data_IF_337761891055
#
_entry.id   IF_337761891055
#
_cell.length_a   1.000
_cell.length_b   1.000
_cell.length_c   1.000
_cell.angle_alpha   90.00
_cell.angle_beta   90.00
_cell.angle_gamma   90.00
#
_symmetry.space_group_name_H-M   'P 1'
#
loop_
_entity.id
_entity.type
_entity.pdbx_description
1 polymer ?
#
# COMPACT_ATOMS: atom_id res chain seq x y z
N UNK A 1 15.11 4.45 13.19
CA UNK A 1 14.49 3.57 13.61
C UNK A 1 13.68 2.42 12.05
N UNK A 2 13.43 1.31 12.17
CA UNK A 2 12.48 0.17 11.05
C UNK A 2 11.40 0.53 11.38
N UNK A 3 10.27 0.70 10.54
CA UNK A 3 9.01 0.07 10.39
C UNK A 3 8.66 -0.38 8.99
N UNK A 4 8.00 -1.37 9.36
CA UNK A 4 7.66 -2.12 7.91
C UNK A 4 6.33 -1.93 7.84
N UNK A 5 6.31 -1.39 6.51
CA UNK A 5 4.33 -1.26 6.38
C UNK A 5 3.91 -1.52 5.38
N UNK A 6 2.93 -3.20 6.20
CA UNK A 6 2.04 -3.47 5.44
C UNK A 6 0.93 -2.30 4.51
N UNK A 7 0.97 -3.03 3.01
CA UNK A 7 -0.27 -2.00 2.16
C UNK A 7 -0.42 -2.86 0.92
N UNK A 8 -1.83 -2.15 0.37
CA UNK A 8 -2.48 -3.09 -1.00
C UNK A 8 -2.72 -1.41 -1.48
N UNK A 9 -2.43 -1.84 -2.81
CA UNK A 9 -2.61 -0.48 -3.81
C UNK A 9 -4.13 0.01 -4.07
N UNK A 10 -4.80 -1.60 -3.90
CA UNK A 10 -6.49 -1.18 -3.92
C UNK A 10 -7.08 -0.67 -2.72
N UNK A 11 -6.15 -0.65 -1.62
CA UNK A 11 -6.74 -0.04 0.29
C UNK A 11 -6.91 1.22 -0.32
N UNK A 12 -8.22 2.04 -0.06
CA UNK A 12 -8.58 3.49 0.36
C UNK A 12 -8.01 3.35 1.80
N UNK A 13 -7.71 3.05 2.70
CA UNK A 13 -7.09 3.30 3.90
C UNK A 13 -5.58 3.31 4.10
N UNK A 14 -5.16 2.67 3.14
CA UNK A 14 -3.47 3.10 2.95
C UNK A 14 -3.31 4.43 2.41
N UNK A 15 -4.01 4.01 1.61
CA UNK A 15 -4.05 5.85 0.65
C UNK A 15 -4.52 6.92 1.61
N UNK A 16 -5.03 6.52 2.63
CA UNK A 16 -5.30 7.82 3.94
C UNK A 16 -4.13 7.96 4.68
N UNK A 17 -3.44 6.39 4.84
CA UNK A 17 -2.37 6.55 5.42
C UNK A 17 -0.90 7.15 5.04
N UNK A 18 -0.68 7.11 3.98
CA UNK A 18 0.54 7.05 3.26
C UNK A 18 1.00 8.48 3.12
N UNK A 19 0.37 9.62 2.75
CA UNK A 19 0.65 11.18 3.33
C UNK A 19 1.31 11.57 4.93
N UNK A 20 0.40 10.39 5.70
CA UNK A 20 0.48 10.76 7.22
C UNK A 20 2.18 9.69 7.29
N UNK A 21 2.37 8.98 6.72
CA UNK A 21 4.00 8.21 7.12
C UNK A 21 4.38 8.85 6.17
N UNK A 22 4.36 9.83 5.56
CA UNK A 22 5.39 10.71 4.58
C UNK A 22 6.01 12.07 5.66
N UNK A 23 4.69 12.32 6.53
CA UNK A 23 4.84 13.62 7.05
C UNK A 23 5.20 13.14 8.65
N UNK A 24 5.37 11.92 9.09
CA UNK A 24 6.34 11.09 10.34
C UNK A 24 7.75 11.18 9.81
N UNK A 25 8.06 10.45 8.43
CA UNK A 25 9.33 10.86 7.94
C UNK A 25 10.14 11.85 8.09
N UNK A 26 9.11 12.34 7.16
CA UNK A 26 10.05 13.98 7.45
C UNK A 26 10.04 14.71 8.99
N UNK A 27 9.26 14.27 9.61
CA UNK A 27 9.92 15.00 10.99
C UNK A 27 11.16 13.58 12.00
N UNK A 28 10.93 12.81 11.11
CA UNK A 28 12.13 12.07 11.92
C UNK A 28 12.85 11.28 10.93
N UNK A 29 13.78 11.50 10.24
CA UNK A 29 14.20 11.06 9.04
C UNK A 29 15.37 10.25 9.42
N UNK A 30 15.45 9.66 10.65
CA UNK A 30 16.05 8.60 11.31
C UNK A 30 14.65 7.06 11.30
N UNK A 31 13.83 7.48 10.46
CA UNK A 31 12.61 6.39 10.13
C UNK A 31 13.15 6.14 9.05
N UNK A 32 12.91 4.38 9.20
CA UNK A 32 13.32 3.39 7.94
C UNK A 32 12.03 2.81 7.67
N UNK A 33 11.13 3.27 6.46
CA UNK A 33 10.08 2.41 6.30
C UNK A 33 10.27 1.31 4.85
N UNK A 34 10.41 0.42 5.55
CA UNK A 34 9.99 -0.87 4.16
C UNK A 34 8.57 -1.28 4.44
N UNK A 35 8.13 -1.46 2.65
CA UNK A 35 6.97 -1.21 2.28
C UNK A 35 6.79 -3.20 2.00
N UNK A 36 5.99 -3.65 2.68
CA UNK A 36 4.98 -5.17 2.79
C UNK A 36 3.95 -4.90 1.98
N UNK A 37 4.36 -5.50 0.76
CA UNK A 37 3.08 -5.95 -0.04
C UNK A 37 1.75 -7.19 1.04
N UNK A 38 0.39 -6.79 0.95
CA UNK A 38 -0.22 -7.73 1.69
C UNK A 38 -1.22 -8.33 0.88
N UNK A 39 -1.61 -7.58 -0.07
CA UNK A 39 -2.73 -8.59 -1.23
C UNK A 39 -4.14 -8.74 -0.72
N UNK A 40 -4.41 -7.92 -0.72
CA UNK A 40 -6.77 -7.95 -0.30
C UNK A 40 -7.04 -8.83 -1.10
N UNK A 41 -7.13 -8.69 -2.96
CA UNK A 41 -7.16 -9.32 -3.24
C UNK A 41 -5.98 -9.75 -4.78
N UNK A 42 -5.60 -11.51 -4.43
CA UNK A 42 -4.51 -11.61 -5.39
C UNK A 42 -4.74 -11.58 -6.95
N UNK A 43 -6.46 -11.81 -7.23
CA UNK A 43 -6.46 -12.65 -8.43
C UNK A 43 -8.02 -12.18 -8.64
N UNK A 44 -8.03 -11.78 -10.24
CA UNK A 44 -9.82 -11.16 -10.32
C UNK A 44 -10.64 -12.42 -9.51
N UNK A 45 -10.49 -13.42 -9.16
CA UNK A 45 -11.31 -14.87 -8.55
C UNK A 45 -11.84 -14.29 -7.07
N UNK A 46 -10.60 -13.61 -6.44
CA UNK A 46 -10.77 -13.56 -5.00
C UNK A 46 -11.21 -12.30 -4.88
N UNK A 47 -12.08 -11.76 -5.29
CA UNK A 47 -13.06 -10.92 -5.80
C UNK A 47 -14.45 -11.25 -5.64
N UNK A 48 -14.70 -12.27 -6.67
CA UNK A 48 -15.73 -13.21 -6.81
C UNK A 48 -16.03 -13.90 -5.34
N UNK A 49 -15.00 -14.54 -4.84
CA UNK A 49 -14.83 -15.93 -3.68
C UNK A 49 -15.33 -14.59 -2.23
N UNK A 50 -14.91 -13.66 -2.04
CA UNK A 50 -15.01 -12.85 -1.50
C UNK A 50 -17.04 -12.53 -1.07
N UNK A 51 -17.30 -12.42 -2.15
CA UNK A 51 -18.35 -10.94 -2.40
C UNK A 51 -19.23 -11.84 -3.44
N UNK A 52 -19.16 -13.22 -3.99
CA UNK A 52 -20.10 -14.17 -4.88
C UNK A 52 -20.42 -13.12 -6.07
N UNK A 53 -20.32 -12.07 -6.28
CA UNK A 53 -19.92 -11.63 -8.11
C UNK A 53 -19.12 -10.42 -7.80
N UNK A 54 -18.72 -10.01 -9.35
CA UNK A 54 -17.91 -8.57 -9.26
C UNK A 54 -18.61 -7.57 -9.13
N UNK A 55 -20.36 -7.36 -9.36
CA UNK A 55 -20.97 -6.18 -9.12
C UNK A 55 -21.19 -6.14 -7.48
N UNK A 56 -21.36 -6.99 -6.62
CA UNK A 56 -21.30 -7.08 -5.45
C UNK A 56 -19.93 -6.88 -4.62
N UNK A 57 -18.91 -6.76 -5.32
CA UNK A 57 -17.87 -6.67 -5.03
C UNK A 57 -17.53 -5.58 -4.96
N UNK A 58 -17.63 -4.71 -6.31
CA UNK A 58 -17.43 -3.06 -6.83
C UNK A 58 -18.50 -2.44 -5.50
N UNK A 59 -19.39 -2.68 -5.46
CA UNK A 59 -20.35 -2.03 -4.35
C UNK A 59 -20.29 -1.99 -2.85
N UNK A 60 -19.50 -3.09 -2.60
CA UNK A 60 -18.82 -3.35 -0.63
C UNK A 60 -17.57 -2.49 -0.84
N UNK A 61 -16.95 -2.84 -1.97
CA UNK A 61 -15.36 -1.88 -2.13
C UNK A 61 -15.51 -0.60 -2.51
N UNK A 62 -16.35 0.24 -2.82
CA UNK A 62 -16.81 1.53 -3.05
C UNK A 62 -17.59 1.98 -1.72
N UNK A 63 -18.23 1.53 -0.93
CA UNK A 63 -18.91 1.92 0.37
C UNK A 63 -17.61 2.11 1.46
N UNK A 64 -16.52 0.82 1.03
CA UNK A 64 -14.89 1.01 1.84
C UNK A 64 -14.17 2.11 1.75
N UNK A 65 -14.47 2.43 0.53
CA UNK A 65 -13.95 3.66 -0.65
C UNK A 65 -14.35 5.21 0.42
N UNK A 66 -15.90 5.41 0.47
CA UNK A 66 -16.75 6.58 0.88
C UNK A 66 -16.01 6.48 2.59
N UNK A 67 -15.86 5.60 3.19
CA UNK A 67 -16.02 5.27 4.30
C UNK A 67 -14.00 5.88 4.80
N UNK A 68 -13.55 5.29 3.96
CA UNK A 68 -11.86 5.77 4.37
C UNK A 68 -11.73 7.04 3.81
N UNK A 69 -12.59 7.92 2.97
CA UNK A 69 -12.74 8.76 2.32
C UNK A 69 -13.05 10.49 3.70
N UNK A 70 -14.04 9.83 4.69
CA UNK A 70 -14.45 10.37 5.41
C UNK A 70 -13.17 10.34 6.52
N UNK A 71 -12.54 9.69 6.44
CA UNK A 71 -11.31 9.48 7.18
C UNK A 71 -9.72 10.19 6.77
N UNK A 72 -10.11 10.37 5.44
CA UNK A 72 -8.75 11.06 4.33
C UNK A 72 -8.92 12.37 5.17
N UNK A 73 -7.53 13.10 4.89
CA UNK A 73 -7.54 14.50 5.84
C UNK A 73 -8.39 15.60 3.98
N UNK A 74 -7.68 15.17 3.20
CA UNK A 74 -8.20 15.58 2.03
C UNK A 74 -9.77 15.58 0.98
N UNK A 75 -10.04 14.11 1.42
CA UNK A 75 -11.23 13.69 0.52
C UNK A 75 -10.73 13.10 -0.72
N UNK A 76 -9.84 12.44 -0.88
CA UNK A 76 -8.94 12.40 -2.25
C UNK A 76 -9.68 11.40 -2.99
N UNK A 77 -10.58 10.03 -2.52
CA UNK A 77 -11.08 9.59 -3.42
C UNK A 77 -12.31 9.14 -3.70
N UNK A 78 -12.40 9.09 -4.95
CA UNK A 78 -14.00 9.36 -5.68
C UNK A 78 -14.77 7.84 -6.11
N UNK A 79 -15.14 7.50 -5.32
CA UNK A 79 -15.99 6.43 -5.43
C UNK A 79 -17.04 6.51 -6.62
N UNK A 80 -17.34 7.79 -6.52
CA UNK A 80 -18.74 8.02 -7.80
C UNK A 80 -18.08 8.14 -8.91
N UNK A 81 -16.76 8.38 -9.19
CA UNK A 81 -15.97 8.52 -10.83
C UNK A 81 -15.70 7.16 -10.89
N UNK A 82 -15.18 5.96 -9.85
CA UNK A 82 -15.09 4.57 -10.23
C UNK A 82 -16.21 3.74 -9.97
N UNK A 83 -17.25 4.48 -9.71
CA UNK A 83 -19.09 3.36 -9.64
C UNK A 83 -19.40 3.14 -11.46
N UNK A 84 -19.08 3.92 -11.94
CA UNK A 84 -19.44 4.41 -13.10
C UNK A 84 -18.93 3.55 -14.57
N UNK A 85 -17.41 3.11 -13.96
CA UNK A 85 -16.01 2.58 -15.29
C UNK A 85 -16.57 1.17 -15.52
N UNK A 86 -16.79 1.01 -16.52
CA UNK A 86 -16.91 -0.23 -17.53
C UNK A 86 -16.01 -0.79 -17.40
N UNK A 87 -15.01 -1.09 -16.78
CA UNK A 87 -14.26 -2.17 -16.33
C UNK A 87 -14.36 -2.84 -15.39
N UNK A 88 -13.92 -4.31 -14.78
CA UNK A 88 -14.22 -5.28 -13.70
C UNK A 88 -13.50 -4.57 -12.58
N UNK A 89 -13.52 -4.25 -11.41
CA UNK A 89 -12.59 -3.90 -10.23
C UNK A 89 -11.17 -4.69 -10.19
N UNK A 90 -10.45 -3.65 -10.16
CA UNK A 90 -8.85 -4.09 -10.19
C UNK A 90 -8.55 -5.37 -9.44
N UNK A 91 -7.83 -5.99 -9.26
CA UNK A 91 -6.95 -6.84 -8.13
C UNK A 91 -5.35 -7.05 -7.86
N UNK A 92 -4.93 -7.18 -6.87
CA UNK A 92 -3.84 -6.34 -5.99
C UNK A 92 -2.36 -7.06 -6.65
N UNK A 93 -2.55 -7.99 -7.98
CA UNK A 93 -0.90 -8.62 -7.64
C UNK A 93 -0.20 -7.46 -9.03
N UNK A 94 -1.13 -6.93 -10.47
CA UNK A 94 -0.37 -6.02 -10.76
C UNK A 94 0.12 -4.92 -10.28
N UNK A 95 -0.78 -4.04 -9.30
CA UNK A 95 0.02 -3.02 -8.77
C UNK A 95 1.27 -3.09 -7.68
N UNK A 96 0.96 -4.48 -7.06
CA UNK A 96 1.96 -4.54 -5.68
C UNK A 96 3.52 -5.15 -6.72
N UNK A 97 3.38 -6.06 -8.22
CA UNK A 97 4.71 -6.15 -8.69
C UNK A 97 5.13 -5.11 -9.43
N UNK A 98 4.32 -3.93 -9.60
CA UNK A 98 4.55 -2.58 -9.89
C UNK A 98 5.66 -1.38 -9.27
N UNK A 99 4.99 -1.68 -7.99
CA UNK A 99 6.20 -1.27 -6.82
C UNK A 99 7.05 -1.90 -6.85
N UNK A 100 7.27 -2.92 -6.32
CA UNK A 100 8.68 -4.13 -6.34
C UNK A 100 9.47 -3.96 -7.57
N UNK A 101 8.48 -3.50 -8.47
CA UNK A 101 9.61 -3.50 -10.02
C UNK A 101 10.64 -2.29 -9.80
N UNK A 102 9.78 -0.97 -9.21
CA UNK A 102 10.02 0.31 -8.66
C UNK A 102 11.33 0.36 -7.86
N UNK A 103 11.33 -0.36 -6.48
CA UNK A 103 12.30 -0.94 -5.86
C UNK A 103 13.65 -1.01 -5.96
N UNK A 104 13.82 -1.94 -7.55
CA UNK A 104 14.67 -2.56 -7.58
C UNK A 104 15.72 -1.00 -8.35
N UNK A 105 14.93 -0.16 -8.62
CA UNK A 105 15.48 0.85 -9.38
C UNK A 105 16.20 2.01 -8.14
N UNK A 106 15.69 2.49 -7.01
CA UNK A 106 15.00 3.52 -5.99
C UNK A 106 15.16 3.18 -4.58
N UNK A 107 15.32 1.80 -4.06
CA UNK A 107 14.96 1.34 -2.92
C UNK A 107 13.67 1.72 -3.00
N UNK A 108 13.21 1.80 -1.53
CA UNK A 108 11.92 1.66 -0.64
C UNK A 108 11.16 2.93 -0.97
N UNK A 109 12.09 3.94 -1.36
CA UNK A 109 11.78 5.17 -1.92
C UNK A 109 11.09 5.10 -3.26
N UNK A 110 11.47 4.41 -4.14
CA UNK A 110 10.92 3.93 -5.25
C UNK A 110 9.56 3.06 -5.44
N UNK A 111 9.46 2.48 -4.77
CA UNK A 111 8.89 1.46 -3.58
C UNK A 111 7.45 2.45 -3.84
N UNK A 112 7.37 3.27 -2.39
CA UNK A 112 6.69 4.49 -2.12
C UNK A 112 5.98 5.53 -3.24
N UNK A 113 6.81 6.32 -3.93
CA UNK A 113 6.88 6.79 -4.83
C UNK A 113 5.40 6.29 -6.09
N UNK A 114 5.83 4.93 -6.44
CA UNK A 114 5.17 4.20 -7.24
C UNK A 114 3.99 3.85 -6.78
N UNK A 115 3.90 3.26 -5.33
CA UNK A 115 2.56 2.92 -4.51
C UNK A 115 1.32 4.49 -4.44
N UNK A 116 2.23 5.43 -3.98
CA UNK A 116 1.65 6.57 -4.28
C UNK A 116 0.30 7.06 -5.55
N UNK A 117 1.55 6.65 -7.09
CA UNK A 117 0.84 7.08 -7.84
C UNK A 117 0.30 5.99 -8.73
N UNK A 118 -0.07 5.16 -7.98
CA UNK A 118 -0.69 3.95 -8.62
C UNK A 118 -2.05 4.45 -7.57
N UNK A 119 -2.10 4.74 -6.08
CA UNK A 119 -3.27 4.76 -5.64
C UNK A 119 -4.03 5.88 -6.02
N UNK A 120 -3.29 7.05 -6.44
CA UNK A 120 -4.05 8.04 -6.87
C UNK A 120 -4.57 7.34 -8.57
N UNK A 121 -3.75 7.06 -9.48
CA UNK A 121 -4.46 6.65 -10.43
C UNK A 121 -5.66 5.76 -10.35
N UNK A 122 -5.75 4.96 -8.96
CA UNK A 122 -7.19 4.03 -8.95
C UNK A 122 -8.21 4.84 -8.07
N UNK A 123 -7.67 5.29 -7.38
CA UNK A 123 -8.57 5.90 -5.87
C UNK A 123 -9.37 7.10 -6.54
N UNK A 124 -8.62 8.33 -7.11
CA UNK A 124 -8.82 9.70 -7.52
C UNK A 124 -9.17 9.71 -8.70
N UNK A 125 -8.01 9.05 -9.54
CA UNK A 125 -8.44 9.27 -11.26
C UNK A 125 -9.46 8.38 -11.79
N UNK A 126 -9.59 7.09 -10.88
CA UNK A 126 -10.76 5.91 -11.45
C UNK A 126 -9.96 5.47 -12.61
N UNK A 127 -8.67 5.15 -12.34
CA UNK A 127 -8.12 3.86 -13.88
C UNK A 127 -8.28 2.60 -13.62
N UNK A 128 -8.19 1.83 -14.36
CA UNK A 128 -7.80 0.28 -14.38
C UNK A 128 -6.34 0.00 -13.84
N UNK A 129 -6.29 0.04 -12.92
CA UNK A 129 -4.63 -0.52 -12.13
C UNK A 129 -4.33 -1.97 -12.14
N UNK A 130 -5.33 -2.54 -13.07
CA UNK A 130 -4.80 -4.06 -13.36
C UNK A 130 -4.66 -4.09 -15.30
N UNK A 131 -5.05 -2.94 -15.69
CA UNK A 131 -4.46 -2.49 -16.84
C UNK A 131 -2.58 -2.38 -16.77
N UNK A 132 -1.52 -2.66 -17.57
CA UNK A 132 -0.28 -3.31 -17.54
C UNK A 132 -0.19 -1.34 -18.22
N UNK A 133 -0.79 -0.92 -19.20
CA UNK A 133 -0.49 0.75 -19.57
C UNK A 133 -0.54 1.34 -18.77
N UNK A 134 -1.66 1.83 -17.92
CA UNK A 134 -1.82 2.17 -16.83
C UNK A 134 -0.71 2.39 -15.37
N UNK A 135 -0.38 1.13 -15.23
CA UNK A 135 0.82 1.06 -14.42
C UNK A 135 2.16 1.71 -15.40
N UNK A 136 2.82 1.27 -16.44
CA UNK A 136 3.52 1.74 -17.37
C UNK A 136 3.20 3.30 -17.28
N UNK A 137 2.40 3.91 -16.99
CA UNK A 137 2.23 5.41 -17.19
C UNK A 137 2.86 5.49 -16.00
N UNK A 138 2.31 4.93 -14.54
CA UNK A 138 2.86 5.75 -13.24
C UNK A 138 3.95 5.23 -13.12
N UNK A 139 4.96 4.20 -13.68
CA UNK A 139 6.08 4.51 -13.74
C UNK A 139 6.95 5.26 -14.69
N UNK A 140 6.51 5.80 -15.82
CA UNK A 140 6.67 7.18 -16.13
C UNK A 140 6.67 8.56 -15.75
N UNK A 141 5.57 8.87 -14.76
CA UNK A 141 4.97 9.90 -14.04
C UNK A 141 5.98 10.09 -12.90
N UNK A 142 6.62 9.16 -12.44
CA UNK A 142 7.20 9.08 -10.94
C UNK A 142 9.07 8.75 -11.67
N UNK A 143 9.03 8.99 -13.26
CA UNK A 143 10.76 9.02 -13.76
C UNK A 143 11.62 7.88 -13.62
N UNK A 144 10.81 6.53 -13.53
CA UNK A 144 11.74 5.33 -13.76
C UNK A 144 12.51 5.47 -14.90
N UNK A 145 13.45 4.45 -14.72
CA UNK A 145 13.88 3.74 -16.56
C UNK A 145 12.60 2.97 -16.99
N UNK A 146 11.95 3.02 -17.69
CA UNK A 146 11.00 2.09 -18.06
C UNK A 146 11.09 0.67 -18.89
N UNK A 147 11.99 0.90 -19.52
CA UNK A 147 12.74 -0.22 -20.17
C UNK A 147 12.95 -1.51 -18.47
N UNK A 148 13.78 -0.64 -18.00
CA UNK A 148 14.31 -1.62 -16.57
C UNK A 148 13.26 -1.82 -15.65
N UNK A 149 12.35 -1.05 -15.55
CA UNK A 149 11.50 -1.16 -14.85
C UNK A 149 10.25 -2.59 -15.47
N UNK A 150 10.21 -2.33 -16.77
CA UNK A 150 9.43 -3.46 -17.75
C UNK A 150 9.94 -4.66 -17.11
N UNK A 151 11.21 -4.55 -17.84
CA UNK A 151 12.07 -6.25 -17.57
C UNK A 151 11.95 -6.33 -15.95
N UNK A 152 12.16 -5.79 -15.37
CA UNK A 152 11.80 -6.23 -13.64
C UNK A 152 10.30 -6.49 -13.26
N UNK A 153 9.31 -6.37 -13.87
CA UNK A 153 7.97 -6.17 -14.06
C UNK A 153 7.24 -7.63 -14.35
N UNK A 154 8.09 -7.65 -15.11
CA UNK A 154 7.85 -9.26 -15.63
C UNK A 154 8.50 -10.01 -15.60
N UNK A 155 9.46 -10.10 -14.34
CA UNK A 155 10.29 -11.20 -13.91
C UNK A 155 10.05 -11.92 -12.88
N UNK A 156 10.36 -13.36 -12.93
CA UNK A 156 9.61 -14.43 -12.03
C UNK A 156 9.93 -13.90 -11.09
N UNK A 157 11.37 -13.38 -10.49
CA UNK A 157 12.18 -12.38 -9.24
C UNK A 157 10.84 -11.49 -8.54
N UNK A 158 10.55 -10.92 -9.31
CA UNK A 158 9.63 -9.83 -8.69
C UNK A 158 8.65 -10.37 -7.93
N UNK A 159 7.84 -11.30 -8.83
CA UNK A 159 6.67 -11.83 -8.16
C UNK A 159 7.14 -12.86 -6.89
N UNK A 160 8.18 -13.50 -6.86
CA UNK A 160 8.83 -14.20 -5.39
C UNK A 160 8.79 -13.31 -4.66
N UNK A 161 9.25 -11.87 -4.83
CA UNK A 161 9.96 -11.09 -3.54
C UNK A 161 8.35 -10.45 -3.41
N UNK A 162 7.19 -10.40 -4.23
CA UNK A 162 5.91 -10.02 -3.76
C UNK A 162 5.21 -11.02 -2.86
N UNK A 163 6.27 -12.40 -2.97
CA UNK A 163 4.86 -13.70 -1.93
C UNK A 163 5.94 -13.68 -0.74
N UNK A 164 7.28 -12.84 -0.71
CA UNK A 164 7.46 -12.77 0.06
C UNK A 164 7.47 -11.79 1.07
N UNK A 165 6.97 -10.60 0.43
CA UNK A 165 6.06 -10.00 1.52
C UNK A 165 4.98 -10.74 2.21
N UNK A 166 4.07 -11.23 1.49
CA UNK A 166 2.96 -11.98 1.95
C UNK A 166 3.34 -13.54 3.29
N UNK A 167 4.01 -14.12 2.89
CA UNK A 167 4.54 -15.23 3.87
C UNK A 167 4.72 -14.23 5.21
N UNK A 168 5.87 -12.74 5.48
CA UNK A 168 6.15 -12.12 6.46
C UNK A 168 4.66 -11.57 6.81
N UNK A 169 3.88 -11.12 6.43
CA UNK A 169 2.31 -10.40 6.72
C UNK A 169 1.69 -11.78 7.53
N UNK A 170 1.89 -13.35 6.92
CA UNK A 170 1.07 -14.37 7.53
C UNK A 170 1.99 -14.45 8.75
N UNK A 171 3.37 -14.63 9.00
CA UNK A 171 4.43 -15.08 10.26
C UNK A 171 3.99 -13.97 11.26
N UNK A 172 3.42 -12.33 11.13
CA UNK A 172 3.09 -11.81 11.59
C UNK A 172 1.73 -11.96 12.15
N UNK A 173 1.06 -12.53 11.94
CA UNK A 173 -0.78 -12.42 11.78
C UNK A 173 -1.64 -11.27 11.14
N UNK A 174 -0.72 -10.90 10.81
CA UNK A 174 -1.77 -9.66 9.55
C UNK A 174 -2.93 -9.79 9.15
N UNK A 175 -3.84 -9.59 9.32
CA UNK A 175 -5.41 -9.51 8.67
C UNK A 175 -5.51 -9.00 8.01
N UNK A 176 -5.32 -7.61 7.96
CA UNK A 176 -5.83 -6.43 7.40
C UNK A 176 -4.54 -5.21 7.11
N UNK A 177 -5.11 -4.63 6.24
CA UNK A 177 -3.91 -3.02 6.24
C UNK A 177 -4.92 -1.85 6.09
N UNK A 178 -4.13 -0.64 6.28
CA UNK A 178 -2.85 -0.71 6.46
C UNK A 178 -2.45 -1.02 8.04
N UNK A 179 -1.29 -1.57 7.79
CA UNK A 179 -1.07 -2.04 9.23
C UNK A 179 0.77 -1.55 9.02
N UNK A 180 0.99 -1.38 10.75
CA UNK A 180 2.81 -0.77 10.74
C UNK A 180 3.17 -1.59 11.81
N UNK A 181 4.22 -1.71 11.65
CA UNK A 181 4.89 -3.04 12.30
C UNK A 181 6.63 -2.36 12.87
N UNK A 182 6.94 -1.83 14.08
CA UNK A 182 8.10 -1.68 14.51
C UNK A 182 8.89 -2.33 15.53
N UNK A 183 10.08 -2.49 14.94
CA UNK A 183 11.07 -3.50 15.38
C UNK A 183 10.59 -4.88 15.54
N UNK A 184 9.74 -5.34 15.01
CA UNK A 184 9.40 -6.53 14.32
C UNK A 184 8.27 -7.04 15.43
N UNK A 185 7.43 -6.08 16.42
CA UNK A 185 6.89 -6.59 17.46
C UNK A 185 5.77 -5.17 17.73
N UNK A 186 5.86 -4.46 17.50
CA UNK A 186 5.05 -2.82 17.93
C UNK A 186 3.66 -3.03 16.49
N UNK A 187 2.92 -3.45 17.10
CA UNK A 187 2.00 -3.32 15.43
C UNK A 187 1.00 -1.94 16.05
N UNK A 188 0.66 -1.21 14.93
CA UNK A 188 -0.28 0.17 14.50
C UNK A 188 -1.23 -0.74 13.30
N UNK A 189 -2.69 -0.90 13.77
CA UNK A 189 -3.58 -1.12 12.91
C UNK A 189 -4.54 -0.12 12.39
N UNK A 190 -4.60 0.03 11.13
CA UNK A 190 -5.49 0.72 10.39
C UNK A 190 -5.10 1.97 10.02
N UNK A 191 -5.99 3.26 9.45
CA UNK A 191 -4.89 4.40 9.43
C UNK A 191 -5.74 5.68 10.45
N UNK A 192 -4.63 5.65 10.96
CA UNK A 192 -4.70 6.11 12.31
C UNK A 192 -4.60 7.84 12.07
N UNK A 193 -5.19 8.68 12.76
CA UNK A 193 -5.26 10.10 12.54
C UNK A 193 -3.06 10.64 12.94
N UNK A 194 -2.86 11.81 12.54
CA UNK A 194 -1.37 12.13 12.60
C UNK A 194 -1.04 11.65 13.92
N UNK A 195 -1.80 12.87 15.00
CA UNK A 195 -1.38 12.61 16.21
C UNK A 195 -1.66 11.36 17.17
N UNK A 196 -1.81 10.32 16.40
CA UNK A 196 -2.04 8.93 16.80
C UNK A 196 -1.13 7.85 16.50
N UNK A 197 -0.69 8.17 15.21
CA UNK A 197 0.74 7.41 14.52
C UNK A 197 2.13 8.06 14.74
N UNK A 198 1.88 9.67 15.29
CA UNK A 198 3.32 10.36 16.48
C UNK A 198 3.21 9.16 17.67
N UNK A 199 2.17 9.51 18.41
CA UNK A 199 2.14 9.32 19.42
C UNK A 199 2.64 7.70 19.87
N UNK A 200 2.33 6.56 19.11
CA UNK A 200 3.04 5.15 18.79
C UNK A 200 3.80 5.40 18.55
N UNK A 201 4.56 6.31 17.70
CA UNK A 201 6.15 6.24 17.22
C UNK A 201 6.65 6.72 18.48
N UNK A 202 6.62 7.59 18.99
CA UNK A 202 7.31 8.36 20.48
C UNK A 202 7.08 7.05 21.67
N UNK A 203 5.98 6.46 21.86
CA UNK A 203 5.83 4.89 22.47
C UNK A 203 6.49 3.89 22.07
N UNK A 204 7.13 4.14 21.12
CA UNK A 204 7.94 2.80 20.56
C UNK A 204 9.06 3.12 20.79
N UNK A 205 9.99 4.10 20.78
CA UNK A 205 10.88 4.64 20.54
C UNK A 205 11.56 4.84 22.19
N UNK A 206 10.74 5.13 23.05
CA UNK A 206 10.91 5.49 24.43
C UNK A 206 10.79 3.84 24.82
N UNK A 207 10.15 3.01 24.32
CA UNK A 207 10.75 1.58 24.98
C UNK A 207 11.71 0.73 24.27
N UNK A 208 11.95 0.71 23.41
CA UNK A 208 13.65 0.74 22.76
C UNK A 208 14.61 1.03 23.57
N UNK A 209 14.41 2.50 23.63
CA UNK A 209 15.90 3.06 24.92
C UNK A 209 15.33 2.53 26.02
N UNK A 210 14.31 2.16 26.71
CA UNK A 210 14.77 2.10 28.02
C UNK A 210 15.16 0.42 28.20
N UNK A 211 14.78 -0.65 27.08
CA UNK A 211 15.05 -2.07 26.80
C UNK A 211 16.84 -1.89 26.64
N UNK A 212 17.34 -1.09 26.30
CA UNK A 212 18.81 -1.22 25.65
C UNK A 212 19.38 -0.23 27.27
N UNK A 213 19.04 0.01 27.93
CA UNK A 213 19.61 0.40 29.29
C UNK A 213 19.62 -0.80 30.62
N UNK A 214 19.18 -1.64 30.35
CA UNK A 214 18.66 -2.84 31.30
C UNK A 214 18.97 -3.90 30.71
N UNK A 215 19.68 -4.03 29.66
CA UNK A 215 20.80 -4.74 29.16
C UNK A 215 22.29 -4.42 29.02
#
# INVERSE_FOLDING_TARGET
>A
MEIEFFHDVLCAWCYALSPRMRRLVSEHPEIRVIHRAFALAPTPESLINMFGSKEKAKEEILNHWRAANLNDDEHRDRPDLMEDKPFDYPYSMPGLVACKAAERQGGQKAHWDMFDRIQRAHLTEAQNIADYNVLKQCAIDIGLDVQRWEEDYRSRTIIDEVREDLSRAEEYGITGVPTLVAAGQYALVGAQKYEQLERWYEQVLERLTTTNQNT
#
